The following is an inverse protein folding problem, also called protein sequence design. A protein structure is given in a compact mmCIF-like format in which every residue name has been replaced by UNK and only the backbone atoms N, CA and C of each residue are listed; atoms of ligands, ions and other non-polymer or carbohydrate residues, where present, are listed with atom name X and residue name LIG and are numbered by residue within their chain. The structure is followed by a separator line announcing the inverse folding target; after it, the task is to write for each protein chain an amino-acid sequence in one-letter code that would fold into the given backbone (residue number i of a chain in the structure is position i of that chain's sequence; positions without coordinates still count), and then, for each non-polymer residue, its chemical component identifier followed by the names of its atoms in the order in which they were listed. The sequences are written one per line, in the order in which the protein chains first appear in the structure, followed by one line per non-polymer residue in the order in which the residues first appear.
data_IF_578244267868
#
_entry.id   IF_578244267868
#
_cell.length_a   1.000
_cell.length_b   1.000
_cell.length_c   1.000
_cell.angle_alpha   90.00
_cell.angle_beta   90.00
_cell.angle_gamma   90.00
#
_symmetry.space_group_name_H-M   'P 1'
#
loop_
_entity.id
_entity.type
_entity.pdbx_description
1 polymer ?
#
# COMPACT_ATOMS: atom_id res chain seq x y z
N UNK A 1 16.60 -27.14 -8.11
CA UNK A 1 17.35 -25.89 -8.78
C UNK A 1 16.57 -24.72 -7.64
N UNK A 2 17.15 -23.91 -7.44
CA UNK A 2 17.58 -22.84 -6.62
C UNK A 2 16.44 -21.07 -7.45
N UNK A 3 15.12 -21.24 -7.37
CA UNK A 3 14.60 -20.21 -7.58
C UNK A 3 14.59 -18.82 -7.49
N UNK A 4 14.93 -18.33 -9.03
CA UNK A 4 15.39 -17.07 -9.17
C UNK A 4 14.34 -16.15 -8.90
N UNK A 5 14.98 -15.23 -8.35
CA UNK A 5 13.84 -13.51 -8.09
C UNK A 5 14.14 -12.73 -8.07
N UNK A 6 13.25 -11.94 -9.00
CA UNK A 6 14.32 -10.51 -9.39
C UNK A 6 13.17 -9.44 -8.64
N UNK A 7 14.30 -8.64 -7.97
CA UNK A 7 13.73 -7.54 -7.43
C UNK A 7 13.96 -6.44 -8.16
N UNK A 8 12.95 -5.20 -8.92
CA UNK A 8 13.38 -4.26 -9.20
C UNK A 8 12.99 -2.97 -8.14
N UNK A 9 13.76 -1.66 -7.78
CA UNK A 9 13.74 -1.05 -7.01
C UNK A 9 13.85 -1.41 -5.61
N UNK A 10 15.11 -2.36 -5.61
CA UNK A 10 15.32 -3.06 -4.40
C UNK A 10 15.73 -2.03 -3.31
N UNK A 11 15.86 -0.67 -3.66
CA UNK A 11 16.72 0.15 -2.80
C UNK A 11 15.76 0.60 -1.92
N UNK A 12 14.36 0.63 -2.43
CA UNK A 12 13.73 1.47 -1.62
C UNK A 12 12.99 1.15 -0.35
N UNK A 13 12.71 1.81 0.56
CA UNK A 13 12.72 1.58 2.35
C UNK A 13 11.95 0.20 2.04
N UNK A 14 10.58 0.16 1.57
CA UNK A 14 9.58 -1.19 1.63
C UNK A 14 9.97 -2.17 1.26
N UNK A 15 10.86 -1.76 -0.22
CA UNK A 15 11.78 -3.28 -0.77
C UNK A 15 12.65 -3.87 0.03
N UNK A 16 13.48 -2.93 0.92
CA UNK A 16 14.52 -3.57 1.61
C UNK A 16 14.11 -4.50 2.55
N UNK A 17 13.04 -3.94 3.39
CA UNK A 17 12.00 -4.82 4.66
C UNK A 17 11.61 -5.72 3.92
N UNK A 18 10.73 -5.77 2.61
CA UNK A 18 10.36 -6.73 1.92
C UNK A 18 11.25 -8.50 1.52
N UNK A 19 12.78 -7.66 1.22
CA UNK A 19 13.68 -8.39 0.99
C UNK A 19 14.30 -9.03 2.49
N UNK A 20 14.40 -8.37 3.71
CA UNK A 20 14.87 -8.88 4.69
C UNK A 20 13.79 -9.76 5.71
N UNK A 21 12.78 -9.49 4.89
CA UNK A 21 11.71 -10.43 5.68
C UNK A 21 11.41 -11.81 4.78
N UNK A 22 11.26 -11.66 3.78
CA UNK A 22 11.51 -12.98 2.76
C UNK A 22 12.43 -13.71 3.27
N UNK A 23 13.85 -13.03 3.45
CA UNK A 23 14.80 -13.99 3.27
C UNK A 23 14.57 -14.64 4.72
N UNK A 24 13.41 -14.29 5.80
CA UNK A 24 13.02 -15.60 6.92
C UNK A 24 12.75 -16.94 6.76
N UNK A 25 11.50 -16.39 5.18
CA UNK A 25 10.95 -18.01 4.55
C UNK A 25 12.08 -18.60 4.33
N UNK A 26 11.98 -20.28 4.47
CA UNK A 26 12.49 -20.93 4.33
C UNK A 26 12.35 -21.38 2.70
N UNK A 27 13.66 -21.69 1.88
CA UNK A 27 13.73 -22.31 0.62
C UNK A 27 14.61 -21.69 -0.15
N UNK A 28 14.87 -22.57 -1.25
CA UNK A 28 16.11 -22.37 -1.91
C UNK A 28 15.68 -21.07 -3.08
N UNK A 29 16.31 -20.27 -2.59
CA UNK A 29 15.86 -19.15 -3.22
C UNK A 29 17.30 -18.10 -3.66
N UNK A 30 17.54 -17.55 -4.98
CA UNK A 30 18.53 -17.01 -5.36
C UNK A 30 17.44 -15.37 -5.83
N UNK A 31 17.78 -14.32 -5.15
CA UNK A 31 17.45 -13.20 -4.99
C UNK A 31 18.58 -12.39 -5.90
N UNK A 32 17.97 -11.06 -6.75
CA UNK A 32 18.84 -10.79 -7.80
C UNK A 32 18.26 -9.12 -7.63
N UNK A 33 18.93 -8.10 -6.64
CA UNK A 33 18.29 -7.18 -6.45
C UNK A 33 18.71 -5.97 -7.02
N UNK A 34 17.95 -5.48 -8.21
CA UNK A 34 18.10 -4.33 -9.05
C UNK A 34 17.68 -3.28 -8.62
N UNK A 35 18.64 -1.96 -8.52
CA UNK A 35 18.33 -0.39 -8.67
C UNK A 35 19.33 0.13 -9.20
N UNK A 36 18.83 1.28 -9.56
CA UNK A 36 19.48 2.28 -10.42
C UNK A 36 20.68 2.96 -9.39
N UNK A 37 20.40 2.62 -8.07
CA UNK A 37 21.75 2.73 -7.73
C UNK A 37 21.99 1.84 -6.62
N UNK A 38 22.43 0.48 -7.24
CA UNK A 38 23.23 -0.82 -6.35
C UNK A 38 23.91 -0.41 -5.33
N UNK A 39 24.19 0.66 -5.21
CA UNK A 39 25.68 0.95 -3.91
C UNK A 39 24.80 1.07 -2.31
N UNK A 40 23.76 1.23 -2.74
CA UNK A 40 22.42 1.43 -1.49
C UNK A 40 21.96 0.38 -0.79
N UNK A 41 22.04 -0.99 -1.22
CA UNK A 41 21.92 -2.44 -1.22
C UNK A 41 22.92 -2.59 -0.80
N UNK A 42 23.96 -2.57 0.02
CA UNK A 42 25.80 -3.39 0.39
C UNK A 42 25.10 -3.73 1.79
N UNK A 43 24.70 -2.40 2.56
CA UNK A 43 24.58 -2.91 3.75
C UNK A 43 23.29 -3.95 4.15
N UNK A 44 22.71 -4.08 3.10
CA UNK A 44 21.54 -4.79 3.19
C UNK A 44 21.74 -6.31 2.50
N UNK A 45 22.79 -6.47 1.91
CA UNK A 45 23.21 -7.91 1.42
C UNK A 45 24.53 -8.21 2.16
N UNK A 46 24.68 -7.69 3.15
CA UNK A 46 25.42 -8.03 4.44
C UNK A 46 24.82 -9.08 5.32
N UNK A 47 23.73 -8.58 5.46
CA UNK A 47 22.71 -8.64 6.55
C UNK A 47 21.88 -9.83 5.74
N UNK A 48 21.65 -10.01 5.19
CA UNK A 48 21.02 -11.73 4.69
C UNK A 48 21.93 -12.76 4.42
N UNK A 49 21.59 -13.92 4.34
CA UNK A 49 22.16 -15.14 4.58
C UNK A 49 23.19 -15.53 2.97
N UNK A 50 24.37 -15.96 3.87
CA UNK A 50 25.53 -15.96 2.40
C UNK A 50 25.15 -16.59 1.08
N UNK A 51 25.10 -15.83 -0.02
CA UNK A 51 25.03 -16.32 -1.52
C UNK A 51 23.49 -16.50 -1.94
N UNK A 52 22.54 -16.03 -0.77
CA UNK A 52 21.16 -15.58 -1.21
C UNK A 52 21.07 -14.60 -2.09
N UNK A 53 22.06 -13.39 -2.06
CA UNK A 53 21.51 -12.08 -2.95
C UNK A 53 22.76 -11.64 -3.90
N UNK A 54 22.63 -11.32 -4.53
CA UNK A 54 23.30 -10.31 -5.54
C UNK A 54 23.04 -9.30 -6.17
N UNK A 55 23.34 -8.01 -6.64
CA UNK A 55 23.22 -6.67 -6.69
C UNK A 55 23.63 -6.36 -8.00
N UNK A 56 22.52 -5.92 -8.83
CA UNK A 56 22.73 -5.55 -10.55
C UNK A 56 22.52 -4.16 -10.53
N UNK A 57 22.84 -3.40 -11.28
CA UNK A 57 22.30 -1.85 -11.79
C UNK A 57 21.25 -2.09 -13.01
N UNK A 58 20.34 -1.47 -12.70
CA UNK A 58 19.18 -1.46 -13.89
C UNK A 58 18.67 -0.51 -13.61
N UNK A 59 18.69 0.79 -14.95
CA UNK A 59 17.26 1.11 -15.65
C UNK A 59 16.13 0.27 -16.02
N UNK A 60 14.97 0.44 -15.65
CA UNK A 60 14.26 -0.29 -15.94
C UNK A 60 12.94 0.55 -17.25
N UNK A 61 13.62 1.95 -17.65
CA UNK A 61 13.64 2.13 -19.16
C UNK A 61 14.36 1.70 -20.17
N UNK A 62 15.78 1.12 -19.73
CA UNK A 62 16.36 0.60 -20.40
C UNK A 62 16.16 -1.27 -21.24
N UNK A 63 15.11 -1.03 -21.96
CA UNK A 63 14.21 -2.20 -22.30
C UNK A 63 15.28 -3.77 -22.71
N UNK A 64 16.32 -3.66 -22.95
CA UNK A 64 17.48 -4.50 -23.43
C UNK A 64 18.00 -5.20 -22.30
N UNK A 65 17.85 -4.44 -20.72
CA UNK A 65 18.66 -4.81 -19.89
C UNK A 65 17.95 -5.38 -19.02
N UNK A 66 16.55 -4.74 -19.20
CA UNK A 66 14.97 -5.40 -18.49
C UNK A 66 14.87 -6.65 -18.69
N UNK A 67 14.64 -6.53 -20.04
CA UNK A 67 14.49 -8.34 -20.92
C UNK A 67 15.18 -8.93 -19.98
N UNK A 68 16.82 -8.38 -20.40
CA UNK A 68 18.09 -9.89 -19.69
C UNK A 68 17.89 -10.33 -18.66
N UNK A 69 17.95 -9.12 -17.97
CA UNK A 69 17.67 -9.58 -16.70
C UNK A 69 16.09 -10.23 -16.07
N UNK A 70 15.28 -10.20 -16.72
CA UNK A 70 13.33 -10.80 -16.23
C UNK A 70 13.88 -12.31 -17.06
N UNK A 71 14.24 -12.67 -18.22
CA UNK A 71 14.58 -13.69 -18.57
C UNK A 71 15.09 -14.68 -17.86
N UNK A 72 14.18 -15.97 -17.88
CA UNK A 72 14.44 -16.89 -16.45
C UNK A 72 14.59 -17.15 -15.03
N UNK A 73 13.61 -16.31 -14.86
CA UNK A 73 13.08 -15.52 -13.50
C UNK A 73 11.76 -16.63 -13.13
N UNK A 74 11.78 -16.56 -11.64
CA UNK A 74 10.95 -17.55 -11.54
C UNK A 74 9.96 -16.53 -10.86
N UNK A 75 9.98 -15.73 -10.37
CA UNK A 75 9.29 -13.98 -10.35
C UNK A 75 10.05 -12.93 -10.42
N UNK A 76 9.23 -12.02 -11.06
CA UNK A 76 9.96 -10.43 -10.46
C UNK A 76 8.51 -9.71 -9.61
N UNK A 77 9.67 -9.21 -9.05
CA UNK A 77 9.15 -8.10 -8.11
C UNK A 77 9.23 -6.58 -8.37
N UNK A 78 8.37 -5.84 -8.62
CA UNK A 78 8.38 -4.69 -8.78
C UNK A 78 7.99 -3.57 -7.05
N UNK A 79 9.12 -3.00 -6.73
CA UNK A 79 8.67 -1.98 -6.15
C UNK A 79 9.38 -0.85 -6.09
N UNK A 80 9.58 -0.36 -7.81
CA UNK A 80 9.80 1.34 -8.19
C UNK A 80 9.16 1.93 -8.43
N UNK A 81 8.34 2.70 -6.95
CA UNK A 81 7.96 3.83 -7.72
C UNK A 81 7.83 4.87 -8.59
N UNK A 82 6.98 5.94 -8.83
CA UNK A 82 5.44 5.69 -9.05
C UNK A 82 4.94 4.76 -9.98
N UNK A 83 3.98 4.42 -9.58
CA UNK A 83 3.62 2.76 -10.39
C UNK A 83 2.93 3.08 -11.78
N UNK A 84 2.34 4.27 -12.17
CA UNK A 84 1.61 5.01 -12.86
C UNK A 84 2.84 4.91 -14.22
N UNK A 85 4.05 5.04 -13.69
CA UNK A 85 4.98 4.82 -14.56
C UNK A 85 6.28 3.81 -14.55
N UNK A 86 6.20 3.05 -14.15
CA UNK A 86 6.83 2.02 -13.68
C UNK A 86 6.54 0.66 -13.84
N UNK A 87 4.98 0.40 -13.48
CA UNK A 87 4.32 -1.01 -13.89
C UNK A 87 4.20 -1.60 -15.78
N UNK A 88 4.05 -0.35 -16.31
CA UNK A 88 3.85 -0.91 -17.64
C UNK A 88 5.06 -1.86 -18.38
N UNK A 89 5.91 -1.07 -18.22
CA UNK A 89 7.22 -1.42 -18.96
C UNK A 89 7.95 -2.66 -18.32
N UNK A 90 7.71 -2.78 -16.86
CA UNK A 90 8.17 -3.92 -16.25
C UNK A 90 7.10 -5.44 -16.69
N UNK A 91 5.49 -4.91 -16.42
CA UNK A 91 4.62 -5.92 -17.06
C UNK A 91 5.15 -6.55 -18.95
N UNK A 92 5.61 -6.16 -19.17
CA UNK A 92 5.48 -6.41 -20.69
C UNK A 92 6.71 -7.23 -20.72
N UNK A 93 8.27 -6.37 -20.28
CA UNK A 93 8.72 -7.52 -20.10
C UNK A 93 8.88 -8.77 -19.54
N UNK A 94 7.73 -9.06 -18.64
CA UNK A 94 7.69 -10.04 -18.06
C UNK A 94 6.35 -11.08 -19.08
N UNK A 95 5.55 -10.21 -19.72
CA UNK A 95 4.55 -11.20 -20.56
C UNK A 95 5.86 -11.88 -21.52
N UNK A 96 6.40 -11.15 -22.13
CA UNK A 96 7.11 -11.26 -23.33
C UNK A 96 8.23 -12.62 -23.19
N UNK A 97 8.45 -13.06 -21.55
CA UNK A 97 9.91 -13.73 -20.76
C UNK A 97 8.65 -14.81 -20.77
N UNK A 98 7.76 -14.26 -20.51
CA UNK A 98 6.38 -15.74 -19.62
C UNK A 98 6.91 -15.50 -18.44
N UNK A 99 7.26 -14.65 -17.38
CA UNK A 99 8.04 -14.83 -15.90
C UNK A 99 7.26 -14.69 -15.40
N UNK A 100 6.78 -14.92 -13.68
CA UNK A 100 5.24 -13.73 -13.16
C UNK A 100 6.07 -13.02 -12.48
N UNK A 101 4.80 -12.13 -12.64
CA UNK A 101 4.60 -10.39 -12.11
C UNK A 101 4.16 -10.21 -10.53
N UNK A 102 5.03 -9.55 -10.05
CA UNK A 102 4.07 -9.13 -8.50
C UNK A 102 4.68 -7.97 -8.66
N UNK A 103 3.96 -6.61 -7.53
CA UNK A 103 3.94 -5.81 -7.78
C UNK A 103 3.08 -5.13 -5.97
N UNK A 104 3.72 -3.98 -5.67
CA UNK A 104 2.52 -3.56 -3.99
C UNK A 104 2.24 -2.31 -4.37
N UNK A 105 1.63 -1.98 -5.97
CA UNK A 105 0.88 -1.21 -6.69
C UNK A 105 0.01 -0.47 -5.79
N UNK A 106 -0.20 1.13 -5.44
CA UNK A 106 -1.64 1.55 -4.71
C UNK A 106 -2.49 2.58 -5.67
N UNK A 107 -1.71 2.67 -7.45
CA UNK A 107 -2.38 3.68 -7.83
C UNK A 107 -3.02 3.24 -8.76
N UNK A 108 -4.63 3.82 -9.19
CA UNK A 108 -5.89 3.19 -9.76
C UNK A 108 -5.66 3.12 -11.38
N UNK A 109 -4.88 3.49 -12.08
CA UNK A 109 -4.72 3.94 -13.43
C UNK A 109 -3.47 2.80 -13.57
N UNK A 110 -2.83 2.49 -12.80
CA UNK A 110 -1.93 1.44 -13.11
C UNK A 110 -2.59 -0.12 -13.05
N UNK A 111 -3.01 -0.07 -11.50
CA UNK A 111 -3.97 -1.19 -11.31
C UNK A 111 -5.29 -1.22 -12.40
N UNK A 112 -6.00 -0.35 -12.91
CA UNK A 112 -6.89 -0.81 -14.27
C UNK A 112 -5.88 -1.15 -15.44
N UNK A 113 -5.06 -0.56 -15.78
CA UNK A 113 -3.90 -0.81 -16.72
C UNK A 113 -3.21 -2.63 -16.63
N UNK A 114 -2.66 -2.89 -15.40
CA UNK A 114 -2.47 -4.21 -14.95
C UNK A 114 -3.58 -5.59 -14.95
N UNK A 115 -5.34 -4.77 -15.16
CA UNK A 115 -6.32 -5.39 -15.19
C UNK A 115 -6.77 -5.74 -16.64
N UNK A 116 -6.31 -4.87 -17.33
CA UNK A 116 -6.82 -4.92 -18.83
C UNK A 116 -5.27 -6.08 -19.77
N UNK A 117 -4.73 -6.09 -19.01
CA UNK A 117 -3.90 -7.43 -19.40
C UNK A 117 -3.87 -8.62 -19.29
N UNK A 118 -5.66 -9.34 -18.50
CA UNK A 118 -5.64 -10.11 -18.32
C UNK A 118 -5.68 -11.24 -18.91
N UNK A 119 -6.06 -11.05 -20.37
CA UNK A 119 -6.32 -12.20 -21.17
C UNK A 119 -4.86 -12.25 -21.96
N UNK A 120 -4.15 -11.32 -22.31
CA UNK A 120 -2.57 -11.46 -22.50
C UNK A 120 -1.70 -12.43 -21.78
N UNK A 121 -2.04 -11.92 -20.41
CA UNK A 121 -1.03 -12.85 -19.04
C UNK A 121 -1.92 -14.82 -19.11
N UNK A 122 -3.16 -14.41 -19.38
CA UNK A 122 -3.57 -15.80 -19.92
C UNK A 122 -2.39 -16.20 -21.55
N UNK A 123 -2.79 -15.68 -22.48
CA UNK A 123 -2.04 -16.55 -23.35
C UNK A 123 -0.61 -16.68 -23.17
N UNK A 124 -0.05 -15.39 -22.35
CA UNK A 124 1.44 -16.11 -21.92
C UNK A 124 1.75 -17.21 -20.57
N UNK A 125 0.78 -17.63 -20.73
CA UNK A 125 0.30 -18.78 -19.58
C UNK A 125 1.31 -18.21 -17.69
N UNK A 126 1.27 -17.24 -17.41
CA UNK A 126 1.60 -16.38 -16.70
C UNK A 126 0.54 -15.50 -15.39
N UNK A 127 0.85 -15.88 -13.98
CA UNK A 127 0.23 -14.63 -13.08
C UNK A 127 0.75 -13.18 -13.16
N UNK A 128 -0.03 -12.45 -13.42
CA UNK A 128 -0.10 -10.77 -12.95
C UNK A 128 -0.53 -10.65 -11.24
N UNK A 129 0.29 -10.45 -10.71
CA UNK A 129 -0.36 -10.09 -9.13
C UNK A 129 0.19 -8.75 -9.09
N UNK A 130 -1.01 -8.09 -8.39
CA UNK A 130 -0.98 -6.73 -8.38
C UNK A 130 -1.45 -5.90 -7.32
N UNK A 131 -1.10 -5.04 -6.44
CA UNK A 131 -1.18 -4.47 -5.40
C UNK A 131 -1.18 -5.49 -4.01
N UNK A 132 -0.05 -6.18 -4.14
CA UNK A 132 0.09 -7.12 -3.08
C UNK A 132 0.89 -6.24 -1.96
N UNK A 133 0.40 -5.67 -1.42
CA UNK A 133 1.02 -4.34 0.00
C UNK A 133 0.25 -4.55 0.98
N UNK A 134 0.23 -3.39 1.41
CA UNK A 134 -0.84 -3.45 2.97
C UNK A 134 -2.15 -2.99 2.73
N UNK A 135 -2.42 -1.89 1.82
CA UNK A 135 -3.90 -1.26 0.96
C UNK A 135 -3.09 -0.90 -0.33
N UNK A 136 -3.71 -1.27 -1.58
CA UNK A 136 -4.13 -2.80 -1.07
C UNK A 136 -2.63 -3.72 -1.08
N UNK A 137 -3.99 -4.88 -0.69
CA UNK A 137 -3.23 -5.92 0.14
C UNK A 137 -3.62 -6.83 1.12
N UNK A 138 -2.62 -7.06 2.06
CA UNK A 138 -3.21 -7.55 3.35
C UNK A 138 -4.89 -6.99 3.91
N UNK A 139 -5.22 -5.36 3.92
CA UNK A 139 -6.69 -4.75 3.60
C UNK A 139 -7.56 -5.45 2.60
N UNK A 140 -6.75 -5.92 1.20
CA UNK A 140 -8.31 -6.63 0.67
C UNK A 140 -8.22 -8.39 1.23
N UNK A 141 -7.40 -9.09 1.83
CA UNK A 141 -7.33 -9.99 2.65
C UNK A 141 -8.55 -10.36 3.64
N UNK A 142 -7.99 -9.11 4.59
CA UNK A 142 -8.81 -8.76 5.86
C UNK A 142 -10.50 -8.52 5.13
N UNK A 143 -10.65 -8.09 3.83
CA UNK A 143 -12.10 -7.95 3.68
C UNK A 143 -12.70 -9.16 3.03
N UNK A 144 -11.67 -10.24 2.62
CA UNK A 144 -12.23 -11.67 2.24
C UNK A 144 -12.28 -12.62 3.31
N UNK A 145 -11.42 -12.16 4.89
CA UNK A 145 -12.01 -12.99 5.88
C UNK A 145 -13.09 -12.37 6.86
N UNK A 146 -13.19 -11.30 6.71
CA UNK A 146 -14.38 -10.25 7.27
C UNK A 146 -16.02 -11.13 6.59
N UNK A 147 -15.68 -11.39 5.16
CA UNK A 147 -16.86 -11.08 4.29
C UNK A 147 -17.14 -12.88 4.28
N UNK A 148 -16.07 -13.76 4.71
CA UNK A 148 -16.75 -15.27 4.57
C UNK A 148 -17.39 -15.43 6.11
N UNK A 149 -17.37 -14.37 6.65
CA UNK A 149 -18.30 -14.61 7.81
C UNK A 149 -19.91 -14.20 7.37
N UNK A 150 -20.13 -14.14 6.35
CA UNK A 150 -21.61 -13.79 5.98
C UNK A 150 -21.98 -14.49 4.95
N UNK A 151 -23.15 -14.60 4.70
CA UNK A 151 -23.96 -15.17 3.73
C UNK A 151 -24.04 -14.33 2.43
N UNK A 152 -24.21 -12.81 2.34
CA UNK A 152 -24.13 -12.15 1.08
C UNK A 152 -23.31 -10.83 1.77
N UNK A 153 -23.09 -10.12 0.85
CA UNK A 153 -21.94 -8.65 0.94
C UNK A 153 -22.51 -7.54 0.41
N UNK A 154 -23.12 -6.51 1.36
CA UNK A 154 -23.57 -5.28 0.77
C UNK A 154 -22.89 -4.13 0.65
N UNK A 155 -22.05 -3.72 1.71
CA UNK A 155 -21.20 -2.79 1.97
C UNK A 155 -19.48 -3.24 2.84
N UNK A 156 -18.54 -2.51 1.89
CA UNK A 156 -16.95 -2.72 2.09
C UNK A 156 -16.78 -1.63 2.71
N UNK A 157 -15.93 -1.31 3.83
CA UNK A 157 -14.91 -0.40 3.68
C UNK A 157 -13.85 -0.97 4.08
N UNK A 158 -12.63 -0.82 3.30
CA UNK A 158 -11.42 -1.07 3.47
C UNK A 158 -10.56 0.10 3.92
N UNK A 159 -10.17 0.18 5.10
CA UNK A 159 -9.36 1.38 6.52
C UNK A 159 -8.08 1.35 6.60
N UNK A 160 -7.10 1.99 5.92
CA UNK A 160 -5.78 2.10 6.39
C UNK A 160 -5.71 3.87 6.82
N UNK A 161 -5.03 3.01 8.06
CA UNK A 161 -4.19 4.69 8.78
C UNK A 161 -2.80 4.37 8.54
N UNK A 162 -1.93 5.81 8.36
CA UNK A 162 -0.36 5.62 8.84
C UNK A 162 0.01 7.52 9.60
N UNK A 163 1.23 7.19 10.44
CA UNK A 163 1.27 8.60 10.77
C UNK A 163 2.57 8.08 11.02
N UNK A 164 3.36 8.32 9.72
CA UNK A 164 4.51 8.05 9.50
C UNK A 164 5.28 9.20 9.25
N UNK A 165 6.28 10.38 10.67
CA UNK A 165 6.87 11.17 10.30
C UNK A 165 8.32 11.21 10.09
N UNK A 166 8.99 10.10 9.83
CA UNK A 166 10.50 9.77 9.90
C UNK A 166 11.28 10.58 8.62
N UNK A 167 11.80 11.05 8.88
CA UNK A 167 13.14 11.50 8.10
C UNK A 167 13.36 10.22 6.98
N UNK A 168 13.70 10.49 5.78
CA UNK A 168 14.04 9.38 4.86
C UNK A 168 12.79 8.77 4.11
N UNK A 169 11.50 9.42 4.41
CA UNK A 169 10.53 8.60 3.37
C UNK A 169 10.87 9.02 2.09
N UNK A 170 10.26 8.13 0.94
CA UNK A 170 11.16 7.85 -0.52
C UNK A 170 10.01 9.44 -1.24
N UNK A 171 10.82 9.71 -2.28
CA UNK A 171 9.91 10.81 -2.44
C UNK A 171 8.66 10.38 -3.63
N UNK A 172 8.69 9.18 -4.39
CA UNK A 172 7.79 8.47 -4.84
C UNK A 172 6.42 8.19 -3.98
N UNK A 173 6.54 7.98 -2.58
CA UNK A 173 5.55 8.08 -1.82
C UNK A 173 5.09 9.41 -1.55
N UNK A 174 5.45 10.49 -1.25
CA UNK A 174 5.27 11.68 -1.18
C UNK A 174 4.62 12.34 -2.20
N UNK A 175 5.19 11.89 -3.77
CA UNK A 175 4.17 12.30 -4.81
C UNK A 175 3.01 11.47 -5.03
N UNK A 176 2.86 9.95 -4.33
CA UNK A 176 2.24 9.31 -4.32
C UNK A 176 0.55 10.01 -3.35
N UNK A 177 0.67 10.39 -2.20
CA UNK A 177 0.40 10.86 -1.32
C UNK A 177 -0.46 12.35 -1.53
N UNK A 178 0.22 13.28 -2.48
CA UNK A 178 0.04 14.43 -3.19
C UNK A 178 -1.40 14.26 -4.31
N UNK A 179 -0.91 13.06 -4.46
CA UNK A 179 -2.25 12.30 -5.76
C UNK A 179 -3.57 11.87 -5.21
N UNK A 180 -3.26 11.71 -3.33
CA UNK A 180 -4.34 10.90 -3.36
C UNK A 180 -4.99 12.14 -2.30
N UNK A 181 -4.48 13.37 -1.82
CA UNK A 181 -5.10 13.96 -0.92
C UNK A 181 -5.86 15.19 -2.14
N UNK A 182 -5.98 15.01 -3.17
CA UNK A 182 -6.72 16.46 -4.05
C UNK A 182 -7.04 15.56 -5.15
N UNK A 183 -8.34 15.59 -5.74
CA UNK A 183 -8.56 15.48 -7.15
C UNK A 183 -10.09 14.44 -7.03
N UNK A 184 -9.68 13.72 -8.25
CA UNK A 184 -11.08 12.75 -7.99
C UNK A 184 -10.69 11.28 -7.48
N UNK A 185 -11.87 10.46 -6.28
CA UNK A 185 -11.56 9.45 -5.96
C UNK A 185 -12.89 8.61 -6.14
N UNK A 186 -12.26 7.62 -7.07
CA UNK A 186 -12.78 6.66 -7.19
C UNK A 186 -13.82 5.56 -6.30
N UNK A 187 -14.90 5.25 -6.15
CA UNK A 187 -16.06 4.51 -5.43
C UNK A 187 -16.64 4.16 -5.78
N UNK A 188 -17.35 2.71 -5.32
CA UNK A 188 -18.77 2.11 -5.49
C UNK A 188 -19.50 2.31 -4.97
N UNK A 189 -20.64 2.96 -5.88
CA UNK A 189 -22.00 2.94 -5.22
C UNK A 189 -23.15 2.50 -5.67
N UNK A 190 -23.87 1.93 -5.40
CA UNK A 190 -25.31 1.75 -6.02
C UNK A 190 -25.04 0.80 -7.37
N UNK A 191 -24.27 -0.54 -7.30
CA UNK A 191 -23.53 -1.22 -8.45
C UNK A 191 -23.10 -0.89 -9.70
N UNK A 192 -22.50 0.39 -9.52
CA UNK A 192 -21.54 1.22 -10.23
C UNK A 192 -20.04 2.11 -9.44
N UNK A 193 -19.74 2.35 -10.52
CA UNK A 193 -19.03 3.52 -10.44
C UNK A 193 -18.83 4.45 -9.96
N UNK A 194 -18.47 5.78 -9.33
CA UNK A 194 -18.58 6.95 -9.22
C UNK A 194 -17.32 7.67 -8.34
N UNK A 195 -17.02 8.82 -9.05
CA UNK A 195 -16.47 9.49 -8.46
C UNK A 195 -16.73 10.49 -7.83
N UNK A 196 -16.15 10.91 -6.16
CA UNK A 196 -16.18 11.37 -5.40
C UNK A 196 -14.54 12.74 -5.63
N UNK A 197 -14.56 13.41 -4.65
CA UNK A 197 -13.34 14.00 -4.20
C UNK A 197 -13.19 14.03 -3.72
N UNK A 198 -11.72 13.53 -3.54
CA UNK A 198 -10.89 12.81 -2.31
C UNK A 198 -10.83 13.28 -1.31
N UNK A 199 -10.24 13.01 0.05
CA UNK A 199 -10.51 13.48 1.27
C UNK A 199 -11.50 14.50 1.67
N UNK A 200 -12.57 14.51 1.25
CA UNK A 200 -14.18 15.29 1.67
C UNK A 200 -14.88 14.04 2.43
N UNK A 201 -15.51 12.89 1.93
CA UNK A 201 -16.42 12.56 2.46
C UNK A 201 -15.63 11.64 3.87
N UNK A 202 -16.04 11.10 4.69
CA UNK A 202 -15.86 10.73 6.05
C UNK A 202 -16.52 9.89 6.76
N UNK A 203 -15.68 8.72 7.27
CA UNK A 203 -16.11 7.93 8.03
C UNK A 203 -15.63 8.10 9.59
N UNK A 204 -16.08 6.82 10.13
CA UNK A 204 -15.28 6.44 11.46
C UNK A 204 -14.83 4.84 11.41
N UNK A 205 -13.66 4.50 11.70
CA UNK A 205 -13.39 2.91 11.93
C UNK A 205 -12.78 2.71 13.18
N UNK A 206 -13.06 1.57 13.91
CA UNK A 206 -13.00 1.02 15.35
C UNK A 206 -11.36 1.15 15.11
N UNK A 207 -10.62 1.46 14.78
CA UNK A 207 -9.00 0.72 14.45
C UNK A 207 -8.97 0.30 15.82
N UNK A 208 -7.69 -1.27 15.03
CA UNK A 208 -7.05 -1.76 16.62
C UNK A 208 -5.64 -0.87 16.93
N UNK A 209 -5.06 -1.70 17.87
CA UNK A 209 -3.82 -1.83 18.88
C UNK A 209 -3.94 -0.24 19.97
N UNK A 210 -5.39 0.13 19.92
CA UNK A 210 -5.51 0.75 21.08
C UNK A 210 -5.85 2.33 20.65
N UNK A 211 -6.07 1.98 19.15
CA UNK A 211 -6.12 3.57 18.22
C UNK A 211 -7.66 3.77 18.65
N UNK A 212 -8.54 3.41 18.84
CA UNK A 212 -10.16 3.61 18.90
C UNK A 212 -10.48 3.70 17.80
N UNK A 213 -12.13 4.61 17.72
CA UNK A 213 -12.96 5.45 17.02
C UNK A 213 -11.85 6.43 15.91
N UNK A 214 -11.47 6.16 14.91
CA UNK A 214 -10.64 6.99 14.01
C UNK A 214 -11.50 7.48 13.18
N UNK A 215 -11.54 8.80 12.56
CA UNK A 215 -11.99 9.66 11.46
C UNK A 215 -11.52 9.50 10.44
N UNK A 216 -11.81 8.79 9.35
CA UNK A 216 -11.15 8.89 8.34
C UNK A 216 -11.85 9.15 6.90
N UNK A 217 -10.93 9.26 5.92
CA UNK A 217 -11.29 10.13 4.47
C UNK A 217 -11.50 9.14 3.21
N UNK A 218 -12.72 9.01 2.42
CA UNK A 218 -12.56 8.58 1.29
C UNK A 218 -11.08 8.77 0.63
N UNK A 219 -10.55 7.69 -0.08
CA UNK A 219 -9.01 7.99 -0.79
C UNK A 219 -8.77 7.49 -1.98
N UNK A 220 -8.30 7.87 -3.04
CA UNK A 220 -8.66 7.87 -4.28
C UNK A 220 -7.33 6.55 -4.19
N UNK A 221 -7.72 5.02 -4.24
CA UNK A 221 -7.10 3.69 -3.65
C UNK A 221 -7.52 2.83 -5.04
N UNK A 222 -6.90 1.32 -5.35
CA UNK A 222 -7.61 0.37 -6.05
C UNK A 222 -8.60 -0.24 -5.66
N UNK A 223 -8.97 -0.20 -4.32
CA UNK A 223 -10.18 -1.73 -3.71
C UNK A 223 -11.35 -1.04 -4.18
N UNK A 224 -11.93 0.00 -4.67
CA UNK A 224 -13.23 0.33 -5.05
C UNK A 224 -12.71 -0.32 -6.64
N UNK A 225 -11.80 -0.67 -7.04
CA UNK A 225 -11.84 -0.99 -8.76
C UNK A 225 -11.66 -2.76 -8.53
N UNK A 226 -11.06 -3.20 -7.79
CA UNK A 226 -10.59 -4.67 -7.44
C UNK A 226 -11.83 -5.60 -6.96
N UNK A 227 -12.45 -5.06 -5.63
CA UNK A 227 -13.53 -5.50 -5.17
C UNK A 227 -14.39 -6.01 -5.78
N UNK A 228 -14.96 -5.37 -6.24
CA UNK A 228 -16.14 -5.26 -7.47
C UNK A 228 -16.24 -6.30 -8.23
N UNK A 229 -15.49 -6.87 -8.36
CA UNK A 229 -15.17 -8.32 -9.17
C UNK A 229 -15.42 -9.42 -8.84
N UNK A 230 -15.37 -9.38 -7.18
CA UNK A 230 -15.69 -10.17 -6.24
C UNK A 230 -16.77 -10.00 -5.26
N UNK A 231 -17.25 -9.09 -5.11
CA UNK A 231 -18.40 -8.72 -4.89
C UNK A 231 -19.07 -8.04 -5.89
N UNK A 232 -19.99 -8.59 -7.15
CA UNK A 232 -20.26 -7.61 -7.72
C UNK A 232 -22.30 -6.96 -7.27
N UNK A 233 -22.19 -7.84 -6.50
CA UNK A 233 -23.57 -7.26 -5.58
C UNK A 233 -23.43 -6.17 -4.47
N UNK A 234 -22.13 -5.85 -3.93
CA UNK A 234 -22.08 -5.27 -3.41
C UNK A 234 -22.74 -3.57 -3.70
N UNK A 235 -23.42 -3.02 -2.82
CA UNK A 235 -23.99 -1.79 -2.83
C UNK A 235 -22.98 -0.19 -2.89
N UNK A 236 -21.98 -0.46 -1.73
CA UNK A 236 -21.28 0.32 -1.68
C UNK A 236 -19.60 -0.26 -1.31
N UNK A 237 -18.74 -0.19 -1.80
CA UNK A 237 -17.15 -0.48 -1.69
C UNK A 237 -16.70 1.29 -1.39
N UNK A 238 -15.68 1.29 -0.15
CA UNK A 238 -14.88 2.38 0.16
C UNK A 238 -13.53 2.61 0.19
N UNK A 239 -12.23 2.81 -0.11
CA UNK A 239 -11.31 2.90 0.50
C UNK A 239 -11.32 4.32 1.45
N UNK A 240 -10.80 4.10 2.81
CA UNK A 240 -11.26 4.96 3.85
C UNK A 240 -9.50 5.19 4.62
N UNK A 241 -8.85 6.13 3.91
CA UNK A 241 -7.77 6.44 4.45
C UNK A 241 -7.19 7.99 6.21
N UNK A 242 -6.33 7.34 6.48
CA UNK A 242 -6.32 8.49 7.45
C UNK A 242 -4.90 8.23 8.06
N UNK A 243 -4.74 10.01 8.38
CA UNK A 243 -3.20 10.59 8.70
C UNK A 243 -3.20 10.29 10.46
N UNK A 244 -2.06 10.03 10.77
CA UNK A 244 -1.77 10.41 12.22
C UNK A 244 -0.34 11.62 12.58
N UNK A 245 -0.68 12.44 13.21
CA UNK A 245 -1.93 13.20 14.23
C UNK A 245 -2.67 13.22 13.00
N UNK A 246 -4.02 13.96 13.66
CA UNK A 246 -5.27 14.46 12.73
C UNK A 246 -4.93 15.37 11.87
N UNK A 247 -3.90 16.65 12.27
CA UNK A 247 -4.01 17.50 11.96
C UNK A 247 -3.19 17.45 10.81
N UNK A 248 -2.99 16.54 10.39
CA UNK A 248 -1.65 15.88 8.97
C UNK A 248 -2.62 15.86 8.08
N UNK A 249 -3.48 15.13 8.05
CA UNK A 249 -4.36 15.02 7.22
C UNK A 249 -5.18 16.61 6.46
N UNK A 250 -5.42 17.63 7.52
CA UNK A 250 -5.50 19.06 6.92
C UNK A 250 -4.30 19.43 6.18
N UNK A 251 -2.74 19.08 6.67
CA UNK A 251 -1.86 19.71 6.04
C UNK A 251 -1.73 18.78 4.62
N UNK A 252 -1.94 17.61 4.33
CA UNK A 252 -1.67 17.03 2.89
C UNK A 252 -2.98 17.42 1.82
N UNK A 253 -4.28 17.61 2.58
CA UNK A 253 -5.66 17.86 1.60
C UNK A 253 -4.82 19.15 1.16
N UNK A 254 -4.41 20.44 1.88
CA UNK A 254 -3.98 21.77 1.66
C UNK A 254 -2.75 21.77 0.75
N UNK A 255 -2.20 20.52 0.85
CA UNK A 255 -0.88 21.02 -0.12
C UNK A 255 -1.09 20.05 -1.31
N UNK A 256 -2.22 19.00 -1.39
CA UNK A 256 -2.52 18.70 -2.82
C UNK A 256 -3.76 19.03 -3.64
N UNK A 257 -4.22 20.54 -2.57
CA UNK A 257 -5.15 21.05 -3.51
C UNK A 257 -4.45 21.84 -4.32
N UNK A 258 -3.14 22.94 -3.49
CA UNK A 258 -2.36 23.84 -4.15
C UNK A 258 -1.46 23.13 -5.41
N UNK A 259 -1.18 21.52 -5.11
CA UNK A 259 -0.83 21.17 -6.37
C UNK A 259 -1.55 20.60 -7.30
N UNK A 260 -3.29 20.06 -6.98
CA UNK A 260 -4.13 19.98 -8.16
C UNK A 260 -4.78 21.15 -9.05
N UNK A 261 -4.61 22.15 -8.25
CA UNK A 261 -5.00 23.52 -8.82
C UNK A 261 -4.16 24.12 -9.41
N UNK A 262 -2.60 23.57 -9.06
CA UNK A 262 -1.77 24.45 -10.12
C UNK A 262 -0.81 25.45 -9.62
N UNK A 263 -1.14 25.52 -7.94
CA UNK A 263 -0.87 26.81 -7.05
C UNK A 263 0.70 26.25 -7.10
N UNK A 264 1.17 25.26 -6.62
CA UNK A 264 2.06 24.50 -6.60
C UNK A 264 2.86 23.75 -7.87
N UNK A 265 3.70 23.38 -8.18
CA UNK A 265 4.12 22.05 -8.92
C UNK A 265 4.26 20.94 -8.22
N UNK A 266 4.06 19.70 -8.75
CA UNK A 266 4.29 18.30 -7.73
C UNK A 266 5.45 18.12 -7.33
N UNK A 267 7.23 19.06 -8.18
CA UNK A 267 7.83 19.25 -7.39
C UNK A 267 7.98 19.96 -5.76
N UNK A 268 7.13 20.92 -6.44
CA UNK A 268 7.49 22.35 -4.63
C UNK A 268 6.29 21.38 -3.71
N UNK A 269 5.80 20.84 -4.12
CA UNK A 269 4.88 20.27 -3.08
C UNK A 269 5.58 18.70 -2.47
N UNK A 270 6.32 18.06 -3.26
CA UNK A 270 6.93 17.04 -2.68
C UNK A 270 8.37 17.98 -1.85
N UNK A 271 9.18 18.37 -2.52
CA UNK A 271 9.77 19.15 -1.95
C UNK A 271 9.69 19.97 -0.34
N UNK A 272 8.40 20.50 -0.09
CA UNK A 272 7.57 20.76 1.13
C UNK A 272 7.56 20.02 1.86
N UNK A 273 7.16 18.61 1.98
CA UNK A 273 6.73 17.61 2.40
C UNK A 273 8.10 17.05 2.93
N UNK A 274 8.90 16.92 1.94
CA UNK A 274 10.24 16.40 2.63
C UNK A 274 11.11 17.13 3.53
N UNK A 275 10.87 18.31 3.13
CA UNK A 275 11.54 19.31 4.41
C UNK A 275 10.88 19.16 5.83
N UNK A 276 9.87 19.04 5.91
CA UNK A 276 9.17 19.00 6.66
C UNK A 276 9.01 17.62 7.35
N UNK A 277 9.54 16.78 6.99
CA UNK A 277 9.65 14.70 7.63
C UNK A 277 11.43 15.00 7.68
N UNK A 278 12.05 15.99 7.23
CA UNK A 278 13.30 15.94 7.91
C UNK A 278 13.56 17.23 9.10
N UNK A 279 12.63 17.68 9.64
CA UNK A 279 12.81 18.79 10.70
C UNK A 279 13.13 20.03 9.87
N UNK A 280 13.02 20.61 8.77
CA UNK A 280 13.53 21.55 7.96
C UNK A 280 12.21 22.49 7.86
N UNK A 281 12.39 24.05 8.04
CA UNK A 281 11.63 24.87 7.79
C UNK A 281 10.61 24.57 6.44
N UNK A 282 11.14 24.41 5.50
CA UNK A 282 9.97 24.47 4.22
C UNK A 282 10.28 25.10 3.83
N UNK A 283 8.98 25.55 2.51
CA UNK A 283 8.87 26.78 1.51
C UNK A 283 7.57 27.48 2.41
N UNK A 284 7.54 29.09 2.22
CA UNK A 284 6.20 29.38 2.69
C UNK A 284 5.41 29.28 1.87
N UNK A 285 5.24 29.03 0.48
CA UNK A 285 3.94 28.73 -0.20
C UNK A 285 3.11 27.24 1.02
N UNK A 286 4.18 26.42 1.07
CA UNK A 286 3.88 24.90 1.64
C UNK A 286 3.14 25.39 2.75
N UNK A 287 3.52 26.29 3.78
CA UNK A 287 2.84 26.48 4.93
C UNK A 287 1.82 27.30 4.56
N UNK A 288 1.26 28.18 3.75
CA UNK A 288 0.49 29.27 3.24
C UNK A 288 -0.97 27.75 2.92
N UNK A 289 -0.53 27.18 1.84
CA UNK A 289 -1.22 25.86 1.50
C UNK A 289 -1.69 24.43 3.23
N UNK A 290 -0.55 24.32 3.63
CA UNK A 290 -0.85 23.31 4.86
C UNK A 290 -1.64 24.17 5.33
N UNK A 291 -1.88 25.48 6.64
CA UNK A 291 -2.35 25.89 7.11
C UNK A 291 -3.81 26.07 6.52
N UNK A 292 -4.55 26.12 5.23
CA UNK A 292 -5.40 26.10 4.83
C UNK A 292 -5.94 25.26 4.77
N UNK A 293 -5.19 24.18 4.42
CA UNK A 293 -6.06 23.02 4.74
C UNK A 293 -6.61 22.29 6.08
N UNK A 294 -5.56 22.47 7.10
CA UNK A 294 -5.98 22.67 8.51
C UNK A 294 -6.94 22.93 9.12
N UNK A 295 -6.89 24.93 8.55
CA UNK A 295 -7.91 25.66 9.18
C UNK A 295 -9.40 25.26 8.00
N UNK A 296 -9.37 24.65 7.12
CA UNK A 296 -10.80 24.25 6.33
C UNK A 296 -10.93 22.73 7.30
N UNK A 297 -9.73 22.02 7.68
CA UNK A 297 -10.63 20.36 8.62
C UNK A 297 -11.09 20.87 10.31
N UNK A 298 -10.54 21.77 10.43
CA UNK A 298 -11.14 22.55 12.00
C UNK A 298 -12.28 23.16 11.20
N UNK A 299 -12.57 24.13 10.29
CA UNK A 299 -14.11 24.55 10.14
C UNK A 299 -15.37 23.30 9.70
N UNK A 300 -14.78 22.31 9.42
CA UNK A 300 -15.37 21.08 9.29
C UNK A 300 -15.49 20.15 10.26
N UNK A 301 -15.18 20.67 11.55
CA UNK A 301 -14.97 19.50 12.71
C UNK A 301 -14.56 18.34 12.59
N UNK A 302 -13.44 18.07 11.79
CA UNK A 302 -12.38 16.87 11.54
C UNK A 302 -11.52 16.85 12.75
N UNK A 303 -11.18 17.87 12.99
CA UNK A 303 -9.98 18.27 14.09
C UNK A 303 -10.23 19.49 14.89
N UNK A 304 -9.75 19.80 15.81
CA UNK A 304 -10.21 20.73 16.83
C UNK A 304 -8.68 21.78 16.42
N UNK A 305 -9.07 22.88 16.76
CA UNK A 305 -8.27 23.81 16.87
C UNK A 305 -6.75 23.85 17.49
N UNK A 306 -6.98 23.25 19.07
CA UNK A 306 -5.98 22.90 19.51
C UNK A 306 -5.53 21.71 19.26
N UNK A 307 -5.79 21.18 18.55
CA UNK A 307 -4.75 20.01 17.91
C UNK A 307 -4.07 20.22 16.81
N UNK A 308 -4.23 20.95 15.96
CA UNK A 308 -3.97 21.95 15.29
C UNK A 308 -2.68 22.98 15.80
N UNK A 309 -3.32 23.88 16.66
CA UNK A 309 -1.91 24.51 17.46
C UNK A 309 -0.81 23.78 17.88
N UNK A 310 -1.31 22.30 18.35
CA UNK A 310 0.15 21.66 19.27
C UNK A 310 0.94 20.74 17.97
N UNK A 311 0.37 20.32 17.36
CA UNK A 311 0.85 19.81 16.04
C UNK A 311 1.96 20.87 15.34
N UNK A 312 1.21 22.47 15.17
CA UNK A 312 2.19 23.54 14.36
C UNK A 312 3.57 23.93 15.79
N UNK A 313 3.08 23.63 16.64
CA UNK A 313 4.01 24.22 18.00
C UNK A 313 5.30 22.87 18.10
N UNK A 314 4.73 21.78 18.31
CA UNK A 314 5.57 20.46 17.77
C UNK A 314 6.60 20.26 16.65
N UNK A 315 6.26 20.95 15.48
CA UNK A 315 6.98 20.76 14.43
C UNK A 315 7.67 21.90 14.15
N UNK A 316 7.48 23.17 15.06
CA UNK A 316 8.17 24.31 14.82
C UNK A 316 9.76 23.58 16.06
N UNK A 317 9.41 22.63 16.74
CA UNK A 317 10.36 22.45 17.74
C UNK A 317 11.51 21.14 17.05
N UNK A 318 10.77 20.76 16.31
CA UNK A 318 11.28 19.66 15.84
C UNK A 318 11.03 18.32 16.95
N UNK A 319 9.53 18.27 17.00
CA UNK A 319 9.04 16.87 18.15
C UNK A 319 8.34 16.34 16.91
N UNK A 320 8.51 14.99 16.63
CA UNK A 320 7.74 13.96 16.14
C UNK A 320 6.65 13.70 16.84
N UNK A 321 5.49 12.82 16.05
CA UNK A 321 4.86 12.04 16.91
C UNK A 321 5.32 10.36 16.60
N UNK A 322 4.89 9.82 17.76
CA UNK A 322 5.02 8.51 17.59
C UNK A 322 4.41 7.68 16.13
N UNK A 323 4.97 6.62 15.71
CA UNK A 323 4.01 6.29 14.60
C UNK A 323 2.99 5.66 15.25
N UNK A 324 1.86 5.54 14.43
CA UNK A 324 0.85 4.63 14.77
C UNK A 324 0.05 4.55 13.39
N UNK A 325 -0.35 3.10 13.44
CA UNK A 325 -0.94 2.69 11.85
C UNK A 325 -1.83 1.70 12.68
N UNK A 326 -3.04 1.44 11.20
CA UNK A 326 -3.74 -0.22 11.09
C UNK A 326 -4.30 -0.14 10.04
N UNK A 327 -4.79 -1.36 9.54
CA UNK A 327 -5.58 -2.07 9.03
C UNK A 327 -6.99 -2.39 9.45
N UNK A 328 -7.68 -2.03 8.87
CA UNK A 328 -9.40 -2.31 8.91
C UNK A 328 -9.79 -2.96 7.94
N UNK A 329 -10.57 -3.77 7.77
CA UNK A 329 -11.93 -4.61 6.75
C UNK A 329 -13.16 -4.35 7.99
N UNK A 330 -14.22 -3.64 7.14
CA UNK A 330 -15.61 -3.70 7.88
C UNK A 330 -16.61 -4.05 6.56
N UNK A 331 -17.12 -4.97 7.03
CA UNK A 331 -18.24 -5.93 5.61
C UNK A 331 -19.59 -5.63 6.51
N UNK A 332 -20.79 -5.35 5.90
CA UNK A 332 -21.76 -5.55 5.99
C UNK A 332 -22.64 -6.34 4.83
N UNK A 333 -23.61 -6.92 5.53
CA UNK A 333 -24.63 -7.62 4.70
C UNK A 333 -25.40 -8.96 5.59
N UNK A 334 -25.73 -9.90 5.35
CA UNK A 334 -26.43 -10.66 6.06
C UNK A 334 -25.75 -11.96 6.46
N UNK A 335 -26.10 -12.51 7.71
CA UNK A 335 -26.16 -14.14 8.38
C UNK A 335 -27.29 -14.74 8.38
N UNK A 336 -27.66 -15.88 7.86
CA UNK A 336 -28.84 -16.20 8.14
C UNK A 336 -30.19 -15.28 8.07
N UNK A 337 -30.34 -14.74 7.08
CA UNK A 337 -31.01 -14.37 6.69
C UNK A 337 -31.48 -12.37 7.24
N UNK A 338 -30.43 -12.30 8.36
CA UNK A 338 -30.64 -11.19 9.13
C UNK A 338 -29.43 -10.43 8.59
N UNK A 339 -29.28 -8.85 8.86
CA UNK A 339 -28.66 -8.25 8.89
C UNK A 339 -27.78 -8.61 10.02
N UNK A 340 -26.24 -8.44 9.49
CA UNK A 340 -25.00 -8.77 10.04
C UNK A 340 -23.79 -7.83 9.38
N UNK A 341 -23.12 -7.60 10.10
CA UNK A 341 -21.39 -6.98 9.92
C UNK A 341 -20.09 -7.82 10.75
N UNK A 342 -18.83 -7.91 10.15
CA UNK A 342 -18.08 -8.58 10.27
C UNK A 342 -16.79 -7.69 10.61
N UNK A 343 -15.51 -8.09 11.27
CA UNK A 343 -14.49 -6.64 11.18
C UNK A 343 -13.29 -7.56 11.77
N UNK A 344 -12.45 -7.01 10.85
CA UNK A 344 -11.16 -7.86 10.62
C UNK A 344 -10.17 -6.33 11.02
N UNK A 345 -9.11 -6.28 12.38
CA UNK A 345 -8.12 -5.23 12.17
C UNK A 345 -6.72 -5.68 12.29
N UNK A 346 -5.61 -5.24 12.46
CA UNK A 346 -4.65 -5.33 12.50
C UNK A 346 -4.55 -5.46 14.16
N UNK A 347 -3.85 -6.19 15.04
CA UNK A 347 -3.77 -6.37 16.19
C UNK A 347 -3.03 -4.90 17.48
N UNK A 348 -1.85 -5.07 16.83
CA UNK A 348 -1.28 -3.79 17.77
C UNK A 348 -0.64 -2.60 16.68
N UNK A 349 -0.20 -1.60 17.25
CA UNK A 349 0.02 -0.18 16.28
C UNK A 349 1.49 -0.06 16.94
N UNK A 350 2.28 0.87 16.55
CA UNK A 350 3.29 1.40 16.76
C UNK A 350 4.54 0.72 16.99
N UNK A 351 5.44 1.10 17.92
CA UNK A 351 6.85 0.63 17.50
C UNK A 351 7.26 -1.11 18.30
N UNK A 352 6.56 -1.19 19.10
CA UNK A 352 6.51 -2.46 19.65
C UNK A 352 5.53 -3.86 18.77
N UNK A 353 5.58 -3.18 17.51
CA UNK A 353 5.11 -4.27 16.60
C UNK A 353 5.72 -4.54 15.43
N UNK A 354 5.70 -6.34 15.29
CA UNK A 354 6.34 -6.58 14.01
C UNK A 354 5.93 -6.20 12.85
N UNK A 355 4.46 -5.97 12.49
CA UNK A 355 3.91 -6.00 11.57
C UNK A 355 3.49 -4.49 11.08
N UNK A 356 3.23 -3.81 12.52
CA UNK A 356 2.72 -2.08 12.36
C UNK A 356 3.45 -1.33 13.20
N UNK A 357 4.72 -1.59 13.03
CA UNK A 357 6.16 -0.81 13.34
C UNK A 357 6.15 0.73 12.57
N UNK A 358 6.22 0.62 11.17
CA UNK A 358 6.12 1.97 10.57
C UNK A 358 5.39 1.25 9.22
N UNK A 359 5.23 2.16 8.15
CA UNK A 359 4.87 2.00 6.83
C UNK A 359 5.47 1.15 5.83
N UNK A 360 6.41 1.23 6.18
CA UNK A 360 7.58 0.31 5.46
C UNK A 360 7.15 -1.12 6.22
N UNK A 361 7.51 -1.36 7.52
CA UNK A 361 7.12 -2.87 8.15
C UNK A 361 6.01 -3.27 7.78
N UNK A 362 4.93 -2.64 7.59
CA UNK A 362 3.42 -3.52 6.89
C UNK A 362 3.40 -3.88 5.59
N UNK A 363 4.05 -2.60 4.91
CA UNK A 363 4.01 -2.90 3.29
C UNK A 363 4.66 -4.31 2.79
N UNK A 364 6.47 -3.90 3.68
CA UNK A 364 7.23 -4.41 2.80
C UNK A 364 7.09 -5.85 3.30
N UNK A 365 6.22 -6.61 5.05
CA UNK A 365 6.13 -7.51 5.70
C UNK A 365 4.80 -8.62 4.62
N UNK A 366 3.66 -7.44 4.15
CA UNK A 366 3.10 -8.09 3.26
C UNK A 366 2.97 -8.29 1.83
N UNK A 367 3.66 -7.32 1.45
CA UNK A 367 4.69 -7.97 0.19
C UNK A 367 5.34 -9.55 0.03
N UNK A 368 6.40 -9.25 1.37
CA UNK A 368 6.96 -10.85 1.68
C UNK A 368 6.17 -12.25 1.90
N UNK A 369 5.24 -12.07 2.20
CA UNK A 369 4.30 -12.76 2.07
C UNK A 369 3.73 -13.23 0.88
N UNK A 370 3.03 -12.21 0.09
CA UNK A 370 2.38 -12.62 -1.08
C UNK A 370 3.31 -13.13 -2.08
N UNK A 371 4.53 -12.88 -2.03
CA UNK A 371 6.08 -13.57 -2.64
C UNK A 371 5.75 -14.93 -2.10
N UNK A 372 5.91 -14.88 -0.87
CA UNK A 372 5.61 -17.25 -0.41
C UNK A 372 4.60 -17.10 -1.15
N UNK A 373 3.98 -16.58 -0.69
CA UNK A 373 2.26 -17.37 -1.70
C UNK A 373 2.26 -17.40 -3.17
N UNK A 374 2.98 -16.69 -3.27
CA UNK A 374 3.05 -16.29 -5.18
C UNK A 374 4.26 -18.06 -5.61
N UNK A 375 4.55 -17.70 -5.20
CA UNK A 375 5.84 -19.16 -5.33
C UNK A 375 5.77 -20.83 -4.78
N UNK A 376 4.43 -20.58 -3.88
CA UNK A 376 4.00 -21.68 -3.23
C UNK A 376 2.76 -22.21 -4.65
N UNK A 377 2.26 -21.02 -5.22
CA UNK A 377 1.51 -21.32 -6.33
C UNK A 377 1.76 -21.09 -7.86
N UNK A 378 2.63 -21.08 -7.56
CA UNK A 378 3.88 -21.44 -9.08
C UNK A 378 2.67 -22.17 -10.11
N UNK A 379 2.83 -22.56 -11.33
CA UNK A 379 1.87 -22.54 -12.42
C UNK A 379 0.21 -23.48 -11.82
N UNK A 380 -0.06 -22.36 -11.06
CA UNK A 380 -1.36 -22.84 -10.87
C UNK A 380 -2.96 -21.74 -11.51
N UNK A 381 -2.07 -20.90 -11.98
CA UNK A 381 -3.17 -19.76 -12.68
C UNK A 381 -2.31 -18.91 -13.12
N UNK A 382 -2.89 -18.37 -13.93
CA UNK A 382 -2.70 -17.63 -15.39
C UNK A 382 -3.88 -16.48 -15.70
N UNK A 383 -3.20 -15.14 -15.59
CA UNK A 383 -4.13 -14.50 -15.54
C UNK A 383 -3.91 -12.64 -15.03
N UNK A 384 -4.42 -11.60 -14.73
CA UNK A 384 -4.29 -10.52 -13.74
C UNK A 384 -5.17 -10.74 -12.51
N UNK A 385 -4.18 -10.51 -11.35
CA UNK A 385 -5.07 -11.06 -10.18
C UNK A 385 -4.90 -10.53 -9.08
N UNK A 386 -5.71 -9.03 -8.20
CA UNK A 386 -6.08 -8.81 -7.00
C UNK A 386 -5.93 -9.13 -5.92
N UNK A 387 -5.96 -8.94 -5.05
CA UNK A 387 -5.33 -10.22 -3.75
C UNK A 387 -6.39 -10.78 -3.01
N UNK A 388 -7.36 -9.92 -2.93
CA UNK A 388 -8.96 -10.65 -2.85
C UNK A 388 -9.56 -12.03 -4.27
N UNK A 389 -8.68 -12.07 -5.35
CA UNK A 389 -9.05 -12.94 -6.37
C UNK A 389 -8.49 -14.05 -5.92
N UNK A 390 -7.13 -14.14 -5.37
CA UNK A 390 -6.17 -15.31 -5.00
C UNK A 390 -5.72 -15.70 -3.65
N UNK A 391 -5.43 -14.43 -3.35
CA UNK A 391 -4.80 -15.10 -1.44
C UNK A 391 -5.96 -15.29 -0.40
N UNK A 392 -6.38 -16.81 -0.24
CA UNK A 392 -7.28 -16.96 1.15
C UNK A 392 -6.81 -16.67 1.91
N UNK A 393 -7.23 -16.14 3.26
CA UNK A 393 -7.04 -15.59 4.69
C UNK A 393 -6.07 -16.30 5.34
N UNK A 394 -6.42 -17.60 5.41
CA UNK A 394 -5.19 -18.57 6.47
C UNK A 394 -4.12 -18.76 5.61
N UNK A 395 -4.05 -19.30 4.35
CA UNK A 395 -3.47 -19.30 3.62
C UNK A 395 -1.65 -18.07 3.63
N UNK A 396 -2.48 -17.06 3.43
CA UNK A 396 -2.15 -15.56 3.88
C UNK A 396 -0.99 -15.53 5.14
N UNK A 397 -1.68 -15.90 6.10
CA UNK A 397 -1.18 -15.76 7.91
C UNK A 397 -0.56 -16.53 7.85
N UNK A 398 -0.33 -17.72 7.21
CA UNK A 398 0.58 -18.75 7.44
C UNK A 398 1.96 -18.31 7.01
N UNK A 399 1.28 -17.38 5.54
CA UNK A 399 2.49 -16.90 4.90
C UNK A 399 3.38 -15.51 5.67
N UNK A 400 2.67 -14.80 6.57
CA UNK A 400 3.22 -13.99 7.35
C UNK A 400 3.59 -15.13 9.03
N UNK A 401 3.61 -15.32 8.91
CA UNK A 401 4.24 -16.05 10.17
C UNK A 401 5.68 -16.49 9.10
N UNK A 402 5.48 -17.19 8.50
CA UNK A 402 6.58 -17.88 7.46
C UNK A 402 7.89 -16.54 7.02
N UNK A 403 7.66 -15.15 6.94
CA UNK A 403 8.27 -14.01 7.29
C UNK A 403 8.45 -13.48 8.57
N UNK A 404 8.02 -14.34 9.52
CA UNK A 404 8.62 -13.84 10.98
C UNK A 404 7.46 -13.02 11.45
N UNK A 405 6.05 -13.18 11.25
CA UNK A 405 5.49 -12.39 12.29
C UNK A 405 4.68 -12.79 13.37
N UNK A 406 4.65 -12.65 14.53
CA UNK A 406 3.85 -13.62 15.47
C UNK A 406 2.38 -13.52 15.33
N UNK A 407 1.59 -14.85 14.82
CA UNK A 407 0.43 -14.82 14.50
C UNK A 407 -0.90 -13.83 15.30
N UNK A 408 -0.29 -13.41 16.56
CA UNK A 408 -1.11 -12.80 18.12
C UNK A 408 -1.51 -11.52 17.27
N UNK A 409 -0.06 -11.13 16.08
CA UNK A 409 0.00 -9.82 15.73
C UNK A 409 -0.78 -9.43 14.68
N UNK A 410 -1.27 -10.43 13.71
CA UNK A 410 -1.61 -10.70 12.81
C UNK A 410 -3.32 -10.14 12.65
N UNK A 411 -3.90 -10.94 13.20
CA UNK A 411 -5.78 -9.98 12.89
C UNK A 411 -6.23 -10.33 14.02
N UNK A 412 -7.03 -9.56 14.37
CA UNK A 412 -8.43 -9.84 15.71
C UNK A 412 -9.70 -9.53 15.16
N UNK A 413 -10.14 -10.33 15.24
CA UNK A 413 -12.10 -10.50 14.86
C UNK A 413 -12.69 -9.33 15.88
N UNK A 414 -13.33 -8.42 15.45
CA UNK A 414 -14.65 -7.54 16.13
C UNK A 414 -15.78 -8.15 15.73
N UNK A 415 -16.93 -8.65 16.83
CA UNK A 415 -17.88 -8.62 16.05
C UNK A 415 -18.91 -7.67 16.80
#
# INVERSE_FOLDING_TARGET
MSRRIIFIGAAGEMCRLAIERFAKAKGDWELVLCDIRPELLSNLVEKLPQGLATTQHLDLYDKQKLQAVVNGADLVVLGAGPYIRTSAPVIEACLEAKVPYLDFDDDVESTEHALSLHEKAKEAGIPIYVGCGASPGMANVLVVDAANELDTVENIDCCWMVGDERPGIGRAVLEHFLHITAGDCLTWENGKRVNHETFVETGTAPMGGGLGEILMYETAHPEPVTLPRKYPTAQRIRCLGGLHPAPFNGLGRGVGLAVHHGEMTVKEGVDFLEDLLNNKLGSAKGWKAAISGMIGQVKRKESSFSAMVEFLTKSAIGKTYPYKGGLLARVYGTKNGRPAGAIRRTVKSGEDSYLMRDMAAITGTACAAFMVLALDETGKRSGTFAPEDWAEPEAFYTALERVGTPRAEIVESVL
#
